data_IF_720174244565
#
_entry.id   IF_720174244565
#
_cell.length_a   1.000
_cell.length_b   1.000
_cell.length_c   1.000
_cell.angle_alpha   90.00
_cell.angle_beta   90.00
_cell.angle_gamma   90.00
#
_symmetry.space_group_name_H-M   'P 1'
#
loop_
_entity.id
_entity.type
_entity.pdbx_description
1 polymer ?
#
# COMPACT_ATOMS: atom_id res chain seq x y z
N UNK A 1 -23.54 -27.97 36.13
CA UNK A 1 -23.83 -29.43 36.04
C UNK A 1 -24.72 -29.59 35.37
N UNK A 2 -25.60 -28.26 35.19
CA UNK A 2 -26.78 -28.36 34.22
C UNK A 2 -26.62 -28.50 33.09
N UNK A 3 -25.65 -27.34 32.23
CA UNK A 3 -24.96 -27.44 30.93
C UNK A 3 -25.10 -28.86 29.80
N UNK A 4 -24.51 -29.99 31.35
CA UNK A 4 -24.07 -31.25 30.38
C UNK A 4 -25.12 -32.45 30.32
N UNK A 5 -26.30 -31.79 31.03
CA UNK A 5 -27.43 -32.74 30.72
C UNK A 5 -28.87 -32.15 29.96
N UNK A 6 -28.42 -30.88 29.55
CA UNK A 6 -29.45 -30.05 28.14
C UNK A 6 -28.40 -30.40 27.01
N UNK A 7 -27.12 -31.00 26.93
CA UNK A 7 -26.52 -31.89 25.56
C UNK A 7 -26.91 -33.04 25.60
N UNK A 8 -27.17 -33.92 26.62
CA UNK A 8 -27.21 -34.93 25.94
C UNK A 8 -28.97 -35.01 25.30
N UNK A 9 -29.50 -33.79 26.62
CA UNK A 9 -31.24 -34.21 25.95
C UNK A 9 -31.64 -34.08 24.63
N UNK A 10 -30.04 -33.64 23.68
CA UNK A 10 -30.25 -32.98 22.76
C UNK A 10 -29.60 -34.10 21.57
N UNK A 11 -29.17 -35.33 21.98
CA UNK A 11 -28.86 -36.79 21.22
C UNK A 11 -29.91 -36.94 20.32
N UNK A 12 -29.96 -37.56 19.30
CA UNK A 12 -30.87 -38.50 18.77
C UNK A 12 -30.86 -40.05 19.61
N UNK A 13 -32.01 -40.50 19.91
CA UNK A 13 -32.14 -41.56 20.60
C UNK A 13 -31.96 -42.83 19.80
N UNK A 14 -31.39 -42.66 18.15
CA UNK A 14 -31.19 -43.80 17.61
C UNK A 14 -30.15 -44.86 18.30
N UNK A 15 -30.61 -46.02 18.81
CA UNK A 15 -29.24 -47.07 18.30
C UNK A 15 -28.57 -47.38 17.20
N UNK A 16 -27.95 -46.16 16.93
CA UNK A 16 -26.96 -45.88 15.58
C UNK A 16 -25.30 -46.02 16.43
N UNK A 17 -24.79 -47.08 16.36
CA UNK A 17 -23.22 -46.61 16.40
C UNK A 17 -22.49 -45.82 15.88
N UNK A 18 -21.81 -44.68 16.72
CA UNK A 18 -20.80 -43.60 15.83
C UNK A 18 -19.67 -44.38 15.36
N UNK A 19 -19.95 -44.89 14.33
CA UNK A 19 -18.48 -45.26 13.42
C UNK A 19 -17.69 -44.24 13.14
N UNK A 20 -16.71 -44.29 13.61
CA UNK A 20 -14.87 -43.53 13.53
C UNK A 20 -14.68 -43.68 12.53
N UNK A 21 -15.44 -43.03 11.32
CA UNK A 21 -14.69 -42.96 10.08
C UNK A 21 -13.22 -41.75 9.99
N UNK A 22 -11.96 -43.11 9.92
CA UNK A 22 -10.77 -42.65 9.54
C UNK A 22 -10.69 -41.53 8.31
N UNK A 23 -10.46 -40.26 8.70
CA UNK A 23 -10.14 -39.05 8.36
C UNK A 23 -9.39 -40.12 6.61
N UNK A 24 -9.90 -39.88 5.62
CA UNK A 24 -9.24 -39.99 4.41
C UNK A 24 -7.36 -39.40 4.62
N UNK A 25 -6.72 -39.46 3.84
CA UNK A 25 -5.74 -38.55 4.08
C UNK A 25 -5.95 -37.55 2.99
N UNK A 26 -6.43 -36.39 3.65
CA UNK A 26 -6.68 -35.45 2.56
C UNK A 26 -5.04 -35.05 2.10
N UNK A 27 -4.83 -35.43 1.16
CA UNK A 27 -3.66 -34.74 0.21
C UNK A 27 -3.29 -33.83 0.58
N UNK A 28 -2.17 -33.59 1.37
CA UNK A 28 -1.70 -32.28 1.79
C UNK A 28 -1.03 -31.71 0.28
N UNK A 29 -2.43 -30.67 0.21
CA UNK A 29 -1.88 -29.56 -0.55
C UNK A 29 -1.18 -28.99 0.35
N UNK A 30 0.27 -28.62 -0.16
CA UNK A 30 1.30 -28.16 0.14
C UNK A 30 0.33 -26.67 -0.56
N UNK A 31 0.17 -26.18 0.78
CA UNK A 31 -0.27 -24.15 0.29
C UNK A 31 0.93 -23.91 0.29
N UNK A 32 1.96 -24.33 -1.25
CA UNK A 32 2.91 -23.07 -1.61
C UNK A 32 2.07 -21.25 -1.29
N UNK A 33 2.96 -20.96 -0.20
CA UNK A 33 2.63 -19.86 0.15
C UNK A 33 2.32 -18.78 -1.29
N UNK A 34 1.45 -18.14 -1.49
CA UNK A 34 2.21 -17.45 -2.77
C UNK A 34 3.58 -16.48 -2.68
N UNK A 35 4.42 -16.01 -1.83
CA UNK A 35 5.10 -15.52 -1.68
C UNK A 35 6.01 -16.48 -2.21
N UNK A 36 6.45 -17.89 -2.07
CA UNK A 36 7.16 -18.24 -2.01
C UNK A 36 7.33 -18.80 -3.88
N UNK A 37 6.05 -18.61 -4.57
CA UNK A 37 5.77 -18.76 -5.83
C UNK A 37 6.00 -17.52 -6.73
N UNK A 38 5.90 -16.36 -6.39
CA UNK A 38 6.63 -15.59 -6.36
C UNK A 38 7.87 -15.29 -6.81
N UNK A 39 8.54 -16.22 -5.49
CA UNK A 39 10.64 -15.75 -5.45
C UNK A 39 10.91 -16.47 -6.88
N UNK A 40 10.09 -18.22 -6.57
CA UNK A 40 10.61 -19.33 -7.61
C UNK A 40 10.49 -18.24 -9.15
N UNK A 41 9.08 -18.07 -9.37
CA UNK A 41 8.95 -17.86 -11.09
C UNK A 41 9.24 -16.58 -11.27
N UNK A 42 9.46 -15.59 -10.55
CA UNK A 42 9.98 -14.17 -10.86
C UNK A 42 11.46 -14.10 -11.12
N UNK A 43 12.32 -14.00 -12.59
CA UNK A 43 13.29 -13.85 -12.74
C UNK A 43 14.09 -12.76 -11.80
N UNK A 44 15.42 -13.02 -11.51
CA UNK A 44 16.76 -11.93 -10.80
C UNK A 44 16.77 -11.07 -12.20
N UNK A 45 16.97 -9.58 -12.00
CA UNK A 45 17.74 -9.00 -12.78
C UNK A 45 18.32 -7.89 -12.11
N UNK A 46 19.55 -7.46 -12.51
CA UNK A 46 20.73 -6.47 -12.22
C UNK A 46 20.20 -4.89 -13.34
N UNK A 47 20.58 -3.88 -12.72
CA UNK A 47 19.94 -2.81 -13.48
C UNK A 47 20.30 -2.64 -14.39
N UNK A 48 21.61 -2.91 -14.99
CA UNK A 48 22.09 -3.15 -16.57
C UNK A 48 21.18 -3.48 -17.27
N UNK A 49 21.33 -5.18 -16.96
CA UNK A 49 19.98 -5.79 -17.50
C UNK A 49 18.22 -5.18 -17.95
N UNK A 50 17.97 -4.26 -16.98
CA UNK A 50 17.10 -3.48 -16.58
C UNK A 50 17.02 -2.52 -17.79
N UNK A 51 17.86 -2.23 -17.55
CA UNK A 51 18.39 -0.97 -18.88
C UNK A 51 18.23 -1.19 -20.22
N UNK A 52 18.90 -2.38 -20.39
CA UNK A 52 18.66 -2.90 -22.06
C UNK A 52 17.19 -3.56 -22.34
N UNK A 53 16.43 -3.84 -21.31
CA UNK A 53 15.10 -4.35 -21.60
C UNK A 53 14.23 -3.67 -21.89
N UNK A 54 13.80 -3.94 -23.53
CA UNK A 54 12.91 -3.31 -24.04
C UNK A 54 11.10 -3.79 -24.06
N UNK A 55 10.85 -4.55 -22.79
CA UNK A 55 9.77 -5.29 -23.09
C UNK A 55 9.13 -4.88 -21.54
N UNK A 56 8.04 -4.58 -21.20
CA UNK A 56 7.19 -4.61 -19.89
C UNK A 56 7.50 -6.38 -19.62
N UNK A 57 8.45 -6.21 -17.98
CA UNK A 57 8.32 -7.48 -17.74
C UNK A 57 7.92 -7.96 -15.92
N UNK A 58 8.23 -8.22 -15.52
CA UNK A 58 7.88 -8.65 -14.05
C UNK A 58 9.68 -9.20 -13.47
N UNK A 59 10.52 -8.63 -13.00
CA UNK A 59 11.60 -9.19 -12.21
C UNK A 59 11.77 -9.26 -10.84
N UNK A 60 12.38 -9.00 -10.03
CA UNK A 60 13.34 -8.98 -8.77
C UNK A 60 14.75 -8.58 -8.64
N UNK A 61 14.62 -7.37 -8.51
CA UNK A 61 16.01 -6.54 -8.00
C UNK A 61 16.26 -6.05 -6.82
N UNK A 62 17.77 -6.57 -6.94
CA UNK A 62 18.33 -6.58 -5.33
C UNK A 62 19.35 -5.24 -5.54
N UNK A 63 18.69 -3.87 -4.98
CA UNK A 63 19.57 -2.98 -4.37
C UNK A 63 19.14 -2.50 -3.64
N UNK A 64 20.40 -1.51 -3.05
CA UNK A 64 20.18 -0.06 -2.19
C UNK A 64 19.89 1.01 -2.30
N UNK A 65 19.04 1.48 -1.56
CA UNK A 65 18.18 3.04 -2.13
C UNK A 65 19.57 4.28 -1.48
N UNK A 66 20.00 4.83 -2.45
CA UNK A 66 20.77 5.90 -2.05
C UNK A 66 20.19 7.01 -1.42
N UNK A 67 18.96 7.36 -2.43
CA UNK A 67 18.39 9.00 -1.54
C UNK A 67 17.10 8.36 -2.46
N UNK A 68 16.16 9.48 -1.53
CA UNK A 68 14.98 9.72 -2.02
C UNK A 68 14.58 11.19 -2.04
N UNK A 69 13.93 11.00 -3.94
CA UNK A 69 13.50 12.62 -3.82
C UNK A 69 12.47 12.88 -3.77
N UNK A 70 12.50 14.13 -3.41
CA UNK A 70 11.41 14.73 -2.81
C UNK A 70 10.55 16.07 -3.34
N UNK A 71 11.58 16.34 -4.22
CA UNK A 71 11.01 17.23 -5.59
C UNK A 71 9.57 17.34 -6.04
N UNK A 72 8.83 15.85 -6.15
CA UNK A 72 7.85 15.71 -6.30
C UNK A 72 6.77 15.50 -5.85
N UNK A 73 7.08 15.53 -4.43
CA UNK A 73 6.61 15.03 -2.77
C UNK A 73 6.67 13.68 -2.60
N UNK A 74 6.84 13.02 -1.43
CA UNK A 74 6.50 11.79 -1.07
C UNK A 74 4.99 10.93 -1.11
N UNK A 75 4.03 11.90 -0.98
CA UNK A 75 2.70 11.33 -1.26
C UNK A 75 1.96 11.73 -2.12
N UNK A 76 0.80 11.34 -1.86
CA UNK A 76 -0.11 12.44 -2.64
C UNK A 76 -2.09 12.05 -2.20
N UNK A 77 -2.70 12.72 -1.89
CA UNK A 77 -4.23 12.73 -1.94
C UNK A 77 -4.95 12.41 -2.76
N UNK A 78 -5.37 10.82 -2.08
CA UNK A 78 -6.86 10.56 -2.86
C UNK A 78 -8.44 10.28 -2.76
N UNK A 79 -9.12 9.49 -3.69
CA UNK A 79 -9.97 9.65 -3.67
C UNK A 79 -10.90 8.69 -2.49
N UNK A 80 -11.34 8.28 -1.47
CA UNK A 80 -11.58 7.02 -0.46
C UNK A 80 -12.32 6.27 -1.07
N UNK A 81 -13.15 6.47 -1.97
CA UNK A 81 -14.40 5.63 -2.60
C UNK A 81 -13.16 4.89 -4.07
N UNK A 82 -12.10 5.46 -4.38
CA UNK A 82 -11.87 5.01 -5.43
C UNK A 82 -10.43 4.97 -5.88
N UNK A 83 -9.43 5.37 -5.05
CA UNK A 83 -7.84 5.84 -4.92
C UNK A 83 -7.04 6.00 -5.54
N UNK A 84 -7.92 6.68 -6.31
CA UNK A 84 -7.02 7.55 -7.45
C UNK A 84 -6.93 8.97 -6.97
N UNK A 85 -5.77 9.54 -7.23
CA UNK A 85 -5.32 11.14 -7.36
C UNK A 85 -6.37 11.85 -7.60
N UNK A 86 -6.81 12.64 -6.01
CA UNK A 86 -7.36 14.12 -6.86
C UNK A 86 -6.43 15.00 -6.88
N UNK A 87 -7.51 16.01 -7.55
CA UNK A 87 -7.22 17.46 -8.36
C UNK A 87 -7.21 18.30 -7.81
N UNK A 88 -6.49 19.49 -6.95
CA UNK A 88 -6.75 21.08 -6.42
C UNK A 88 -7.38 21.39 -7.60
N UNK A 89 -8.61 22.22 -7.74
CA UNK A 89 -9.35 23.29 -8.17
C UNK A 89 -9.44 24.59 -7.50
N UNK A 90 -8.74 25.74 -8.08
CA UNK A 90 -9.15 26.84 -7.68
C UNK A 90 -10.79 27.21 -7.43
N UNK A 91 -10.99 27.80 -6.33
CA UNK A 91 -12.62 28.20 -6.24
C UNK A 91 -12.34 29.78 -6.78
N UNK A 92 -12.80 30.24 -7.81
CA UNK A 92 -13.11 31.60 -8.30
C UNK A 92 -14.12 32.35 -7.86
N UNK A 93 -14.33 32.38 -6.35
CA UNK A 93 -14.94 32.83 -5.54
C UNK A 93 -14.50 34.69 -5.54
N UNK A 94 -14.62 35.23 -6.55
CA UNK A 94 -14.55 36.73 -6.02
C UNK A 94 -16.04 37.25 -5.77
N UNK A 95 -16.40 37.07 -4.26
CA UNK A 95 -17.07 37.87 -3.68
C UNK A 95 -15.93 38.73 -2.12
N UNK A 96 -16.86 39.63 -2.17
CA UNK A 96 -16.67 40.20 -1.42
C UNK A 96 -17.07 40.20 0.36
N UNK A 97 -16.51 39.51 1.11
CA UNK A 97 -17.19 39.14 2.56
C UNK A 97 -16.41 38.23 3.16
N UNK A 98 -15.93 38.81 4.30
CA UNK A 98 -15.22 38.52 5.46
C UNK A 98 -15.61 36.60 5.42
N UNK A 99 -15.06 35.74 5.43
CA UNK A 99 -15.07 34.23 5.88
C UNK A 99 -13.26 33.94 6.14
N UNK A 100 -12.71 33.81 7.06
CA UNK A 100 -11.50 33.70 7.14
C UNK A 100 -11.19 32.23 6.79
N UNK A 101 -11.88 31.09 6.52
CA UNK A 101 -12.10 29.56 6.28
C UNK A 101 -12.04 29.47 5.15
N UNK A 102 -12.47 29.85 4.27
CA UNK A 102 -13.08 29.30 3.14
C UNK A 102 -11.71 28.99 2.12
N UNK A 103 -11.23 27.86 2.07
CA UNK A 103 -10.27 27.10 1.15
C UNK A 103 -10.48 27.82 0.29
N UNK A 104 -9.34 28.22 -0.31
CA UNK A 104 -8.55 28.80 -1.68
C UNK A 104 -8.42 27.91 -2.83
N UNK A 105 -8.97 26.30 -2.55
CA UNK A 105 -8.98 25.41 -3.38
C UNK A 105 -10.13 24.78 -3.16
N UNK A 106 -10.89 23.72 -3.86
CA UNK A 106 -11.63 22.54 -3.63
C UNK A 106 -10.96 21.53 -4.33
N UNK A 107 -11.21 20.03 -4.36
CA UNK A 107 -10.50 19.27 -4.42
C UNK A 107 -11.91 17.94 -5.37
N UNK A 108 -10.97 18.00 -6.36
CA UNK A 108 -11.87 17.19 -7.49
C UNK A 108 -11.22 15.78 -7.89
N UNK A 109 -12.56 15.02 -7.86
CA UNK A 109 -11.92 13.57 -7.98
C UNK A 109 -12.41 12.86 -9.47
N UNK A 110 -11.57 13.01 -10.56
CA UNK A 110 -11.33 12.88 -12.15
C UNK A 110 -12.44 11.45 -12.18
N UNK A 111 -11.96 10.20 -11.49
CA UNK A 111 -12.75 8.92 -11.83
C UNK A 111 -14.58 8.89 -11.02
N UNK A 112 -14.87 10.01 -10.15
CA UNK A 112 -15.52 9.82 -9.13
C UNK A 112 -17.09 10.95 -10.02
N UNK A 113 -15.83 11.82 -10.62
CA UNK A 113 -16.77 13.02 -11.06
C UNK A 113 -17.48 13.81 -9.96
N UNK A 114 -16.77 13.95 -8.67
CA UNK A 114 -17.39 14.26 -7.60
C UNK A 114 -16.31 15.82 -7.26
N UNK A 115 -16.77 16.98 -6.79
CA UNK A 115 -16.13 18.00 -5.98
C UNK A 115 -15.95 17.39 -4.62
N UNK A 116 -15.15 17.87 -3.70
CA UNK A 116 -15.31 17.66 -2.31
C UNK A 116 -15.58 16.22 -1.93
N UNK A 117 -14.62 14.89 -2.37
CA UNK A 117 -14.90 13.74 -1.96
C UNK A 117 -14.19 13.72 -0.91
N UNK A 118 -14.61 12.32 0.18
CA UNK A 118 -14.14 11.87 0.91
C UNK A 118 -12.39 11.19 0.55
N UNK A 119 -11.32 12.10 1.25
CA UNK A 119 -10.13 11.68 1.37
C UNK A 119 -9.89 10.58 1.82
N UNK A 120 -8.79 9.61 1.29
CA UNK A 120 -8.18 8.64 2.06
C UNK A 120 -6.68 9.56 2.18
N UNK A 121 -6.82 9.44 3.63
CA UNK A 121 -5.18 9.99 4.07
C UNK A 121 -4.27 9.64 3.08
N UNK A 122 -3.20 10.49 2.84
CA UNK A 122 -2.38 10.63 2.20
C UNK A 122 -1.80 9.33 1.38
N UNK A 123 -1.69 9.00 0.61
CA UNK A 123 -1.11 7.80 0.17
C UNK A 123 0.24 7.81 -0.50
N UNK A 124 1.57 6.55 -0.33
CA UNK A 124 2.66 6.90 -0.73
C UNK A 124 3.17 7.22 -2.07
N UNK A 125 3.59 8.08 -2.66
CA UNK A 125 4.52 7.87 -3.91
C UNK A 125 5.76 8.37 -4.13
N UNK A 126 7.00 7.09 -3.59
CA UNK A 126 8.16 7.28 -3.30
C UNK A 126 9.11 7.22 -4.47
N UNK A 127 9.58 8.34 -4.94
CA UNK A 127 10.87 8.37 -5.85
C UNK A 127 12.00 7.87 -5.12
N UNK A 128 12.74 7.07 -5.61
CA UNK A 128 13.80 6.42 -5.42
C UNK A 128 15.12 5.86 -6.17
N UNK A 129 16.27 6.99 -5.73
CA UNK A 129 17.14 6.38 -6.36
C UNK A 129 17.90 5.19 -5.67
N UNK A 130 18.01 4.34 -6.54
CA UNK A 130 18.27 2.71 -6.37
C UNK A 130 20.21 2.42 -6.82
N UNK A 131 21.06 2.03 -6.59
CA UNK A 131 21.68 1.83 -6.92
C UNK A 131 22.47 -0.09 -6.78
N UNK A 132 22.94 -0.70 -7.70
CA UNK A 132 23.55 -2.17 -7.54
C UNK A 132 24.77 -1.86 -7.96
N UNK A 133 25.74 -3.08 -8.11
CA UNK A 133 26.75 -3.42 -8.73
C UNK A 133 26.51 -3.70 -10.19
N UNK A 134 25.77 -2.87 -10.92
CA UNK A 134 26.06 -3.06 -12.34
C UNK A 134 25.74 -1.53 -12.96
N UNK A 135 24.39 -0.94 -11.66
CA UNK A 135 24.38 0.65 -12.19
C UNK A 135 23.97 1.00 -11.01
N UNK A 136 22.82 2.51 -11.55
CA UNK A 136 21.70 3.18 -10.93
C UNK A 136 20.74 3.10 -11.86
N UNK A 137 19.63 3.28 -10.73
CA UNK A 137 18.24 3.73 -11.43
C UNK A 137 17.19 4.72 -10.81
N UNK A 138 16.12 5.02 -10.93
CA UNK A 138 15.02 5.64 -10.19
C UNK A 138 13.91 5.25 -10.47
N UNK A 139 13.26 4.51 -9.24
CA UNK A 139 11.91 3.60 -9.04
C UNK A 139 11.14 4.44 -8.52
N UNK A 140 10.10 4.23 -8.63
CA UNK A 140 9.00 4.47 -8.51
C UNK A 140 7.83 3.36 -7.49
N UNK A 141 7.82 3.76 -6.59
CA UNK A 141 6.84 2.90 -5.68
C UNK A 141 5.73 3.43 -4.91
N UNK A 142 4.39 2.92 -4.93
CA UNK A 142 3.24 3.41 -4.32
C UNK A 142 2.85 2.67 -3.45
N UNK A 143 2.09 2.94 -2.80
CA UNK A 143 1.27 2.91 -1.36
C UNK A 143 1.30 1.21 -0.83
N UNK A 144 1.02 0.51 -1.57
CA UNK A 144 1.25 -0.98 -1.10
C UNK A 144 2.23 -1.48 -1.13
N UNK A 145 3.47 -1.29 -2.04
CA UNK A 145 4.90 -1.68 -1.85
C UNK A 145 5.67 -0.56 -0.90
N UNK A 146 4.78 0.68 -0.58
CA UNK A 146 5.93 1.26 0.10
C UNK A 146 5.32 1.20 2.00
N UNK A 147 4.22 0.77 2.27
CA UNK A 147 3.27 -0.02 2.76
C UNK A 147 3.99 -1.58 3.78
N UNK A 148 4.31 -2.48 2.77
CA UNK A 148 5.07 -3.00 2.58
C UNK A 148 6.54 -3.35 3.67
N UNK A 149 7.49 -2.31 2.91
CA UNK A 149 8.51 -1.56 2.58
C UNK A 149 9.16 -1.07 4.24
N UNK A 150 7.82 -0.36 4.89
CA UNK A 150 7.52 0.67 5.61
C UNK A 150 7.18 -0.18 7.37
N UNK A 151 6.00 -0.54 6.89
CA UNK A 151 5.45 -1.53 8.23
C UNK A 151 4.55 -0.34 8.47
N UNK A 152 3.95 0.61 8.09
CA UNK A 152 3.17 2.01 8.38
C UNK A 152 2.96 2.51 7.39
N UNK A 153 1.52 2.77 7.44
CA UNK A 153 0.50 3.78 6.78
C UNK A 153 1.10 5.06 6.48
N UNK A 154 0.77 5.96 5.89
CA UNK A 154 1.63 7.15 5.40
C UNK A 154 0.66 8.10 6.29
N UNK A 155 -0.70 8.39 7.25
CA UNK A 155 -1.42 8.49 7.55
C UNK A 155 -0.33 8.89 8.95
N UNK A 156 0.44 8.52 9.28
CA UNK A 156 0.93 7.94 10.70
C UNK A 156 2.49 9.15 10.23
N UNK A 157 3.00 8.88 9.29
CA UNK A 157 3.70 9.60 9.03
C UNK A 157 3.90 11.18 8.51
N UNK A 158 2.36 11.31 8.13
CA UNK A 158 2.33 12.63 7.47
C UNK A 158 1.09 13.82 8.64
N UNK A 159 0.70 13.00 10.04
CA UNK A 159 0.12 13.86 10.54
C UNK A 159 -1.46 13.96 10.01
N UNK A 160 -2.35 14.66 10.74
CA UNK A 160 -3.68 14.92 10.44
C UNK A 160 -3.57 15.91 9.20
N UNK A 161 -4.63 16.42 8.29
CA UNK A 161 -4.81 17.03 7.39
C UNK A 161 -4.81 18.63 7.71
N UNK A 162 -3.68 18.89 8.43
CA UNK A 162 -3.83 20.27 7.96
C UNK A 162 -3.70 21.07 6.91
N UNK A 163 -4.66 22.56 7.59
CA UNK A 163 -4.74 23.22 5.69
C UNK A 163 -3.38 23.72 5.68
N UNK A 164 -2.02 24.07 6.37
CA UNK A 164 -0.75 23.84 5.96
C UNK A 164 -0.55 22.68 5.48
N UNK A 165 -0.61 22.90 4.00
CA UNK A 165 0.36 21.77 2.95
C UNK A 165 1.74 21.65 3.59
N UNK A 166 2.49 21.81 4.84
CA UNK A 166 3.86 21.79 4.83
C UNK A 166 4.09 21.24 3.62
N UNK A 167 5.38 21.58 2.94
CA UNK A 167 5.68 21.32 1.97
C UNK A 167 6.11 20.06 1.42
N UNK A 168 5.74 19.26 0.89
CA UNK A 168 6.33 17.55 0.27
C UNK A 168 7.14 16.89 0.46
N UNK A 169 8.12 18.28 0.31
CA UNK A 169 9.76 18.44 0.13
C UNK A 169 10.67 18.17 1.46
N UNK A 170 9.82 17.81 2.77
CA UNK A 170 10.44 17.48 4.07
C UNK A 170 9.68 15.91 4.02
N UNK A 171 11.06 15.45 3.89
CA UNK A 171 11.09 13.72 3.89
C UNK A 171 11.15 13.29 5.43
N UNK A 172 9.91 12.53 6.13
CA UNK A 172 9.95 12.13 7.39
C UNK A 172 11.43 11.13 7.28
N UNK A 173 11.73 11.05 9.34
CA UNK A 173 12.72 10.41 9.44
C UNK A 173 12.82 9.12 8.81
N UNK A 174 11.76 8.19 9.51
CA UNK A 174 11.45 6.81 8.75
C UNK A 174 11.72 6.44 7.45
N UNK A 175 11.36 7.44 6.43
CA UNK A 175 11.88 7.75 5.18
C UNK A 175 13.49 7.53 4.76
N UNK A 176 13.49 8.40 5.43
CA UNK A 176 15.60 8.28 5.35
C UNK A 176 15.97 7.31 6.19
N UNK A 177 15.53 6.74 7.23
CA UNK A 177 16.01 5.26 7.54
C UNK A 177 15.87 4.09 6.76
N UNK A 178 15.38 4.64 5.46
CA UNK A 178 15.23 3.82 4.05
C UNK A 178 16.81 3.71 3.37
N UNK A 179 17.49 4.45 3.62
CA UNK A 179 18.40 5.45 2.88
C UNK A 179 19.43 4.62 3.36
N UNK A 180 20.69 3.65 2.25
CA UNK A 180 21.87 3.33 2.73
C UNK A 180 21.31 1.64 2.90
N UNK A 181 20.29 1.19 3.14
CA UNK A 181 19.38 -0.20 3.20
C UNK A 181 19.07 -0.80 2.22
N UNK A 182 19.54 -2.46 1.62
CA UNK A 182 19.50 -3.25 0.44
C UNK A 182 18.15 -4.02 0.57
N UNK A 183 17.35 -3.88 -0.36
CA UNK A 183 16.48 -4.48 -0.45
C UNK A 183 15.92 -5.83 -1.78
N UNK A 184 15.07 -6.43 -1.85
CA UNK A 184 14.68 -6.96 -3.02
C UNK A 184 13.31 -7.77 -3.07
#
# INVERSE_FOLDING_TARGET
MTEVEEFKSKLPKDELCLAIVESKPVGQVLGVSDKDDFFFHTPRKTIAELSESRQVEKCIVMCTIAAIDSDMGWYYLSCKVCSKKVVQVPNDTLDDGEDENELMFSYYCNKCKCYNPKLLPRLYKLHLFVLDNTGNSKFLLFDNLALQLLHQPCIELTGPISDEIHGPDVIPLELQNLVGKTHF
#
